data_IF_194770880018
#
_entry.id   IF_194770880018
#
_cell.length_a   1.000
_cell.length_b   1.000
_cell.length_c   1.000
_cell.angle_alpha   90.00
_cell.angle_beta   90.00
_cell.angle_gamma   90.00
#
_symmetry.space_group_name_H-M   'P 1'
#
loop_
_entity.id
_entity.type
_entity.pdbx_description
1 polymer ?
#
# COMPACT_ATOMS: atom_id res chain seq x y z
N UNK A 1 -12.05 -6.33 -7.44
CA UNK A 1 -12.55 -7.08 -8.90
C UNK A 1 -11.06 -8.00 -9.57
N UNK A 2 -11.63 -9.02 -10.57
CA UNK A 2 -10.34 -9.97 -11.32
C UNK A 2 -11.09 -9.63 -12.36
N UNK A 3 -10.34 -9.27 -13.30
CA UNK A 3 -10.34 -8.90 -14.89
C UNK A 3 -10.02 -10.35 -15.31
N UNK A 4 -10.09 -11.14 -15.16
CA UNK A 4 -10.06 -12.88 -15.43
C UNK A 4 -11.55 -13.32 -14.89
N UNK A 5 -12.29 -13.16 -14.16
CA UNK A 5 -13.66 -13.38 -13.61
C UNK A 5 -14.60 -12.92 -14.40
N UNK A 6 -14.53 -11.15 -14.67
CA UNK A 6 -15.03 -10.27 -15.58
C UNK A 6 -14.57 -9.16 -16.33
N UNK A 7 -13.65 -9.44 -17.44
CA UNK A 7 -13.04 -8.60 -17.92
C UNK A 7 -14.00 -7.14 -18.80
N UNK A 8 -14.68 -7.55 -19.06
CA UNK A 8 -16.04 -6.50 -19.13
C UNK A 8 -16.25 -5.53 -18.02
N UNK A 9 -16.54 -6.29 -16.81
CA UNK A 9 -16.76 -4.86 -15.94
C UNK A 9 -15.07 -4.19 -15.34
N UNK A 10 -14.32 -5.01 -15.66
CA UNK A 10 -13.24 -4.41 -14.42
C UNK A 10 -12.80 -3.17 -16.23
N UNK A 11 -12.63 -3.25 -17.53
CA UNK A 11 -12.02 -2.65 -18.68
C UNK A 11 -13.41 -1.41 -18.19
N UNK A 12 -14.39 -1.34 -17.68
CA UNK A 12 -15.30 -0.41 -17.78
C UNK A 12 -14.98 0.38 -16.92
N UNK A 13 -14.69 0.13 -15.33
CA UNK A 13 -14.56 0.73 -14.20
C UNK A 13 -12.72 0.99 -14.53
N UNK A 14 -12.14 0.80 -15.29
CA UNK A 14 -10.80 1.39 -15.88
C UNK A 14 -10.79 2.06 -16.51
N UNK A 15 -11.60 2.28 -17.67
CA UNK A 15 -11.98 3.35 -18.63
C UNK A 15 -12.89 4.40 -17.65
N UNK A 16 -13.45 4.36 -16.82
CA UNK A 16 -14.28 5.27 -15.78
C UNK A 16 -12.96 6.01 -14.50
N UNK A 17 -11.97 5.57 -14.70
CA UNK A 17 -11.49 5.81 -13.71
C UNK A 17 -11.45 5.16 -12.15
N UNK A 18 -12.45 4.17 -11.73
CA UNK A 18 -12.55 3.92 -10.78
C UNK A 18 -11.67 3.30 -10.05
N UNK A 19 -10.74 2.77 -10.78
CA UNK A 19 -9.56 1.50 -9.90
C UNK A 19 -9.32 2.96 -9.21
N UNK A 20 -8.57 2.61 -8.08
CA UNK A 20 -7.80 3.11 -7.08
C UNK A 20 -6.33 2.74 -7.27
N UNK A 21 -6.27 1.16 -7.51
CA UNK A 21 -4.77 0.72 -8.24
C UNK A 21 -4.94 -0.56 -8.82
N UNK A 22 -3.91 -1.28 -9.51
CA UNK A 22 -4.17 -1.93 -10.11
C UNK A 22 -3.02 -3.08 -9.90
N UNK A 23 -3.07 -4.35 -9.71
CA UNK A 23 -2.25 -5.03 -9.05
C UNK A 23 -2.05 -6.65 -10.22
N UNK A 24 -0.86 -6.55 -10.54
CA UNK A 24 -0.29 -7.55 -11.80
C UNK A 24 -0.58 -9.12 -10.19
N UNK A 25 -1.27 -10.28 -10.58
CA UNK A 25 -0.80 -11.30 -10.14
C UNK A 25 0.46 -11.87 -10.09
N UNK A 26 0.59 -12.74 -9.29
CA UNK A 26 1.71 -13.41 -8.75
C UNK A 26 1.18 -14.87 -9.16
N UNK A 27 1.51 -15.40 -10.02
CA UNK A 27 1.61 -17.32 -10.24
C UNK A 27 2.32 -17.51 -9.71
N UNK A 28 3.48 -17.18 -9.14
CA UNK A 28 4.62 -18.14 -8.56
C UNK A 28 5.40 -18.53 -9.45
N UNK A 29 5.56 -17.90 -10.82
CA UNK A 29 6.62 -18.17 -11.82
C UNK A 29 6.61 -16.84 -12.67
N UNK A 30 5.64 -15.94 -12.91
CA UNK A 30 6.00 -14.82 -13.73
C UNK A 30 4.73 -13.87 -12.80
N UNK A 31 5.29 -12.26 -13.03
CA UNK A 31 4.66 -11.45 -12.98
C UNK A 31 3.69 -10.96 -13.97
N UNK A 32 2.82 -10.86 -14.44
CA UNK A 32 2.20 -11.17 -15.02
C UNK A 32 1.58 -9.57 -15.79
N UNK A 33 2.03 -9.00 -17.09
CA UNK A 33 1.87 -7.81 -17.23
C UNK A 33 0.33 -7.16 -17.20
N UNK A 34 -0.12 -6.65 -16.57
CA UNK A 34 -1.36 -5.90 -16.94
C UNK A 34 -2.53 -5.94 -16.17
N UNK A 35 -1.93 -6.05 -14.67
CA UNK A 35 -3.47 -5.18 -13.74
C UNK A 35 -4.43 -6.48 -13.46
N UNK A 36 -3.91 -7.70 -13.28
CA UNK A 36 -5.12 -8.80 -13.22
C UNK A 36 -6.48 -8.22 -11.81
N UNK A 37 -5.83 -7.71 -11.13
CA UNK A 37 -6.49 -7.00 -10.11
C UNK A 37 -7.12 -5.90 -9.98
N UNK A 38 -7.95 -5.52 -9.37
CA UNK A 38 -8.25 -4.19 -9.38
C UNK A 38 -8.98 -3.88 -7.92
N UNK A 39 -8.09 -3.07 -7.28
CA UNK A 39 -9.31 -2.10 -6.12
C UNK A 39 -9.94 -0.72 -6.67
N UNK A 40 -11.20 -1.29 -5.73
CA UNK A 40 -12.39 -0.46 -5.69
C UNK A 40 -12.28 0.59 -4.57
N UNK A 41 -13.15 1.78 -4.73
CA UNK A 41 -13.57 2.64 -3.02
C UNK A 41 -14.52 1.39 -2.72
N UNK A 42 -15.18 1.18 -3.73
CA UNK A 42 -16.53 0.78 -3.55
C UNK A 42 -16.62 -0.90 -2.85
N UNK A 43 -15.41 -1.41 -3.24
CA UNK A 43 -14.81 -2.85 -2.18
C UNK A 43 -14.35 -2.48 -0.90
N UNK A 44 -13.50 -1.79 -0.95
CA UNK A 44 -13.12 -1.25 0.36
C UNK A 44 -14.47 -1.08 1.36
N UNK A 45 -15.37 -0.20 0.85
CA UNK A 45 -16.70 0.14 2.23
C UNK A 45 -17.21 -0.70 2.21
N UNK A 46 -18.00 -1.97 1.34
CA UNK A 46 -18.53 -2.99 1.00
C UNK A 46 -17.75 -4.02 2.52
N UNK A 47 -16.53 -4.46 2.26
CA UNK A 47 -15.81 -5.01 3.51
C UNK A 47 -15.69 -4.36 4.84
N UNK A 48 -15.21 -3.32 4.84
CA UNK A 48 -15.13 -1.90 5.90
C UNK A 48 -16.62 -2.35 6.83
N UNK A 49 -17.74 -2.17 5.98
CA UNK A 49 -19.48 -2.40 6.47
C UNK A 49 -19.85 -3.32 6.78
N UNK A 50 -19.21 -4.82 6.08
CA UNK A 50 -19.56 -5.92 6.77
C UNK A 50 -19.23 -6.16 7.94
N UNK A 51 -20.58 -7.10 8.82
CA UNK A 51 -20.83 -7.66 10.19
C UNK A 51 -19.57 -8.70 10.18
N UNK A 52 -18.74 -8.49 11.20
CA UNK A 52 -17.96 -9.90 11.70
C UNK A 52 -18.57 -11.33 11.52
N UNK A 53 -18.27 -12.68 11.16
CA UNK A 53 -18.84 -13.60 10.69
C UNK A 53 -19.13 -13.74 12.57
N UNK A 54 -19.87 -15.05 12.73
CA UNK A 54 -20.34 -15.37 13.90
C UNK A 54 -18.91 -15.79 14.77
N UNK A 55 -18.59 -14.73 15.60
CA UNK A 55 -17.51 -14.94 16.35
C UNK A 55 -17.40 -14.07 17.86
N UNK A 56 -18.04 -14.63 18.59
CA UNK A 56 -18.20 -14.48 20.19
C UNK A 56 -18.75 -13.03 20.78
N UNK A 57 -19.68 -12.99 21.51
CA UNK A 57 -20.37 -12.20 22.68
C UNK A 57 -19.33 -11.01 22.94
N UNK A 58 -19.53 -9.97 22.34
CA UNK A 58 -18.83 -8.65 22.99
C UNK A 58 -18.84 -7.45 21.75
N UNK A 59 -19.59 -6.45 21.74
CA UNK A 59 -19.47 -5.32 20.88
C UNK A 59 -19.31 -5.72 19.25
N UNK A 60 -20.06 -5.04 18.42
CA UNK A 60 -20.12 -4.96 17.22
C UNK A 60 -18.03 -4.39 17.00
N UNK A 61 -17.41 -5.35 17.00
CA UNK A 61 -16.11 -4.64 16.02
C UNK A 61 -16.12 -4.40 14.69
N UNK A 62 -16.19 -3.62 14.37
CA UNK A 62 -16.36 -2.81 12.75
C UNK A 62 -14.53 -3.21 12.12
N UNK A 63 -15.22 -4.54 10.76
CA UNK A 63 -13.46 -4.59 10.82
C UNK A 63 -12.56 -3.61 10.04
N UNK A 64 -12.04 -4.15 10.57
CA UNK A 64 -10.46 -2.51 10.03
C UNK A 64 -10.09 -4.17 8.62
N UNK A 65 -9.99 -2.73 7.53
CA UNK A 65 -9.53 -3.18 6.13
C UNK A 65 -7.90 -2.56 6.13
N UNK A 66 -6.73 -3.36 5.86
CA UNK A 66 -5.63 -3.34 5.97
C UNK A 66 -5.45 -3.20 4.24
N UNK A 67 -4.65 -2.15 3.88
CA UNK A 67 -4.30 -1.53 2.85
C UNK A 67 -2.52 -1.36 2.85
N UNK A 68 -2.21 -2.38 1.69
CA UNK A 68 -0.42 -2.30 1.60
C UNK A 68 -0.91 -0.54 0.78
N UNK A 69 -0.15 0.21 0.96
CA UNK A 69 -0.11 1.66 0.10
C UNK A 69 0.96 2.02 -0.50
N UNK A 70 1.46 2.90 -1.41
CA UNK A 70 1.98 3.84 -1.50
C UNK A 70 1.59 5.24 -1.26
N UNK A 71 1.99 6.21 -1.54
CA UNK A 71 1.66 7.51 -1.63
C UNK A 71 1.16 7.83 -2.20
N UNK A 72 1.14 7.39 -3.75
CA UNK A 72 -0.48 7.78 -4.65
C UNK A 72 -1.67 7.13 -4.26
N UNK A 73 -1.12 5.51 -3.67
CA UNK A 73 -2.66 5.08 -3.19
C UNK A 73 -3.19 5.78 -2.09
N UNK A 74 -2.09 6.22 -1.05
CA UNK A 74 -2.84 6.50 0.41
C UNK A 74 -3.93 8.04 0.33
N UNK A 75 -3.20 9.05 -1.06
CA UNK A 75 -3.98 10.19 -1.06
C UNK A 75 -5.06 9.90 -2.19
N UNK A 76 -5.46 8.62 -2.98
CA UNK A 76 -6.51 8.60 -3.62
C UNK A 76 -6.98 8.04 -2.41
N UNK A 77 -7.12 7.05 -1.58
CA UNK A 77 -7.76 6.38 -0.26
C UNK A 77 -8.48 7.85 1.04
N UNK A 78 -7.83 8.77 0.85
CA UNK A 78 -8.52 9.78 1.66
C UNK A 78 -9.33 10.42 0.76
N UNK A 79 -9.16 10.57 -0.19
CA UNK A 79 -9.92 11.16 -1.22
C UNK A 79 -12.01 10.15 -1.22
N UNK A 80 -11.55 8.62 -0.54
CA UNK A 80 -12.49 7.73 -0.29
C UNK A 80 -13.70 8.21 0.88
N UNK A 81 -15.06 8.91 0.44
CA UNK A 81 -16.06 9.37 1.33
C UNK A 81 -16.44 8.40 2.18
N UNK A 82 -16.62 8.23 3.79
CA UNK A 82 -17.49 7.53 4.71
C UNK A 82 -16.33 6.65 5.01
N UNK A 83 -15.26 6.47 5.04
CA UNK A 83 -13.99 5.87 5.28
C UNK A 83 -13.31 6.70 6.17
N UNK A 84 -13.48 5.86 7.40
CA UNK A 84 -12.14 6.06 8.56
C UNK A 84 -10.80 5.92 8.70
N UNK A 85 -10.03 6.44 7.91
CA UNK A 85 -8.67 6.14 7.93
C UNK A 85 -7.60 6.38 8.70
N UNK A 86 -7.04 5.18 8.96
CA UNK A 86 -5.90 5.37 10.59
C UNK A 86 -5.02 5.36 9.29
N UNK A 87 -3.72 6.19 8.93
CA UNK A 87 -2.43 6.21 8.27
C UNK A 87 -1.33 5.32 9.17
N UNK A 88 -0.68 4.56 9.27
CA UNK A 88 0.84 4.23 9.31
C UNK A 88 1.64 4.20 8.96
N UNK A 89 2.90 5.27 8.48
CA UNK A 89 3.62 5.58 7.88
C UNK A 89 4.96 4.77 8.31
N UNK A 90 5.31 4.02 7.59
CA UNK A 90 6.59 2.79 8.01
C UNK A 90 8.18 3.17 6.65
N UNK A 91 9.33 3.48 7.79
CA UNK A 91 10.37 3.80 7.34
C UNK A 91 11.79 3.40 7.34
N UNK A 92 12.85 3.64 7.04
CA UNK A 92 13.60 3.20 7.75
C UNK A 92 14.31 4.09 8.40
N UNK A 93 15.05 4.11 9.78
CA UNK A 93 15.74 5.33 10.62
C UNK A 93 16.65 6.37 9.56
N UNK A 94 17.13 5.81 8.48
CA UNK A 94 17.81 6.89 8.09
C UNK A 94 18.20 6.34 5.76
N UNK A 95 17.95 7.61 5.52
CA UNK A 95 18.27 7.58 3.76
C UNK A 95 19.27 6.29 3.26
N UNK A 96 20.55 6.35 4.03
CA UNK A 96 21.47 5.34 3.82
C UNK A 96 21.11 3.94 3.75
N UNK A 97 20.46 3.87 4.68
CA UNK A 97 19.86 2.20 4.62
C UNK A 97 19.17 2.06 3.71
N UNK A 98 18.08 3.04 3.22
CA UNK A 98 17.05 3.12 1.86
C UNK A 98 17.51 2.88 0.81
N UNK A 99 18.84 3.47 0.70
CA UNK A 99 19.84 3.82 -0.22
C UNK A 99 20.42 2.28 -0.71
N UNK A 100 20.80 1.49 0.25
CA UNK A 100 21.74 0.02 0.66
C UNK A 100 20.02 -0.86 0.11
N UNK A 101 18.93 -0.53 0.80
CA UNK A 101 18.00 -1.47 0.51
C UNK A 101 17.63 -1.49 -1.11
N UNK A 102 17.19 -0.14 -1.50
CA UNK A 102 16.72 -0.23 -3.18
C UNK A 102 18.10 -0.19 -3.74
N UNK A 103 19.73 -0.47 -3.37
CA UNK A 103 20.33 -0.76 -3.96
C UNK A 103 20.56 -2.41 -4.76
N UNK A 104 20.24 -2.97 -3.33
CA UNK A 104 19.91 -4.27 -3.44
C UNK A 104 18.79 -4.88 -4.32
N UNK A 105 18.24 -4.59 -3.98
CA UNK A 105 16.62 -4.59 -4.99
C UNK A 105 17.00 -4.81 -6.15
N UNK A 106 17.76 -3.65 -6.78
CA UNK A 106 17.91 -3.13 -8.37
C UNK A 106 19.11 -4.57 -8.60
N UNK A 107 20.11 -4.87 -7.92
CA UNK A 107 20.86 -5.60 -8.06
C UNK A 107 20.26 -6.68 -8.19
N UNK A 108 19.29 -7.38 -7.80
CA UNK A 108 18.53 -9.17 -7.87
C UNK A 108 17.71 -9.02 -8.34
N UNK A 109 17.04 -7.36 -9.36
CA UNK A 109 15.70 -7.35 -10.39
C UNK A 109 14.65 -7.33 -9.97
N UNK A 110 14.74 -6.92 -8.40
CA UNK A 110 13.39 -6.47 -7.61
C UNK A 110 12.78 -5.58 -8.03
N UNK A 111 13.15 -4.80 -7.90
CA UNK A 111 13.34 -3.57 -8.90
C UNK A 111 13.95 -3.42 -10.32
N UNK A 112 12.81 -3.51 -11.31
CA UNK A 112 13.08 -3.55 -12.46
C UNK A 112 14.47 -2.18 -13.25
N UNK A 113 15.06 -2.54 -13.90
CA UNK A 113 16.04 -1.33 -14.33
C UNK A 113 15.37 -1.63 -16.21
N UNK A 114 14.83 0.13 -16.62
CA UNK A 114 14.83 0.05 -17.55
C UNK A 114 15.82 -0.56 -18.96
N UNK A 115 15.31 -0.30 -20.38
CA UNK A 115 16.45 -1.22 -21.20
C UNK A 115 16.90 0.34 -21.16
N UNK A 116 17.70 0.14 -21.23
CA UNK A 116 19.04 1.28 -21.80
C UNK A 116 19.21 2.31 -20.63
N UNK A 117 18.79 2.22 -19.41
CA UNK A 117 19.21 3.19 -18.41
C UNK A 117 20.13 2.27 -17.24
N UNK A 118 21.09 3.13 -16.39
CA UNK A 118 22.58 2.63 -16.07
C UNK A 118 21.50 2.22 -14.67
N UNK A 119 22.11 1.26 -13.78
CA UNK A 119 21.21 1.12 -12.73
C UNK A 119 21.94 2.13 -11.10
N UNK A 120 22.70 2.58 -11.44
CA UNK A 120 23.08 3.71 -10.86
C UNK A 120 21.52 5.10 -10.96
N UNK A 121 21.42 5.34 -12.47
CA UNK A 121 20.60 6.48 -13.02
C UNK A 121 19.10 5.91 -11.91
N UNK A 122 18.86 4.72 -11.99
CA UNK A 122 17.34 4.07 -11.34
C UNK A 122 17.60 4.80 -10.12
N UNK A 123 19.13 3.73 -9.25
CA UNK A 123 18.73 4.02 -7.86
C UNK A 123 18.52 5.74 -7.64
N UNK A 124 19.26 6.53 -8.04
CA UNK A 124 19.13 7.91 -8.03
C UNK A 124 17.67 8.72 -7.99
N UNK A 125 16.82 7.64 -9.35
CA UNK A 125 15.53 8.36 -9.44
C UNK A 125 14.72 8.04 -8.17
N UNK A 126 14.81 6.65 -7.82
CA UNK A 126 14.46 5.94 -7.02
C UNK A 126 14.60 6.69 -5.76
N UNK A 127 16.23 7.23 -4.96
CA UNK A 127 15.89 8.03 -3.83
C UNK A 127 15.34 9.20 -3.58
N UNK A 128 15.16 9.90 -5.05
CA UNK A 128 14.99 10.80 -5.19
C UNK A 128 12.80 11.20 -5.02
N UNK A 129 12.30 10.09 -5.49
CA UNK A 129 11.04 9.81 -5.22
C UNK A 129 10.93 9.14 -3.67
N UNK A 130 11.83 8.47 -3.02
CA UNK A 130 11.39 8.83 -1.75
C UNK A 130 11.76 9.40 -0.44
N UNK A 131 12.46 10.40 -0.78
CA UNK A 131 12.35 11.82 -0.31
C UNK A 131 11.55 12.36 -0.44
N UNK A 132 10.81 12.84 -1.72
CA UNK A 132 9.39 13.30 -1.87
C UNK A 132 7.94 12.49 -1.05
N UNK A 133 8.36 11.30 -0.93
CA UNK A 133 7.24 10.52 -0.56
C UNK A 133 7.54 10.72 1.27
N UNK A 134 8.90 11.02 1.86
CA UNK A 134 8.83 11.21 2.78
C UNK A 134 8.43 12.70 3.57
N UNK A 135 8.76 13.77 2.52
CA UNK A 135 8.76 14.95 2.77
C UNK A 135 6.88 14.87 2.86
N UNK A 136 5.91 14.27 1.84
CA UNK A 136 4.71 13.92 2.10
C UNK A 136 4.22 13.44 3.29
N UNK A 137 4.99 12.44 3.61
CA UNK A 137 4.40 11.78 4.51
C UNK A 137 4.67 12.51 5.96
N UNK A 138 5.41 13.61 5.86
CA UNK A 138 5.68 14.81 7.16
C UNK A 138 4.61 15.70 7.12
N UNK A 139 4.38 16.53 6.03
CA UNK A 139 3.53 17.66 5.72
C UNK A 139 2.21 17.22 5.35
N UNK A 140 1.62 16.29 5.11
CA UNK A 140 0.12 15.83 4.50
C UNK A 140 -0.95 15.78 5.58
N UNK A 141 -0.30 15.01 7.16
CA UNK A 141 -1.03 15.03 8.19
C UNK A 141 -2.02 14.22 8.04
N UNK A 142 -1.83 12.91 7.06
CA UNK A 142 -2.38 12.00 7.02
C UNK A 142 -2.26 10.79 7.77
N UNK A 143 -0.80 10.38 8.30
CA UNK A 143 -0.49 9.67 8.78
C UNK A 143 -0.43 10.00 10.45
N UNK A 144 -1.05 9.02 10.87
CA UNK A 144 -0.87 9.51 12.67
C UNK A 144 0.20 8.98 13.08
N UNK A 145 0.54 7.64 12.64
CA UNK A 145 1.61 6.91 13.09
C UNK A 145 2.89 6.61 12.83
N UNK A 146 4.44 6.90 12.91
CA UNK A 146 5.23 6.56 12.29
C UNK A 146 5.94 5.64 12.78
N UNK A 147 6.44 4.71 12.17
CA UNK A 147 6.98 3.33 12.73
C UNK A 147 8.63 2.82 11.60
N UNK A 148 9.70 2.91 12.63
CA UNK A 148 11.13 2.87 11.92
C UNK A 148 11.38 1.42 11.97
N UNK A 149 11.31 0.79 10.90
CA UNK A 149 11.18 -0.61 10.85
C UNK A 149 12.96 -1.24 11.06
N UNK A 150 13.51 -1.11 11.49
CA UNK A 150 15.15 -1.49 11.65
C UNK A 150 14.52 -2.82 12.61
N UNK A 151 14.27 -2.85 13.73
CA UNK A 151 13.89 -4.38 14.22
C UNK A 151 12.41 -4.89 13.68
N UNK A 152 12.17 -5.95 13.21
CA UNK A 152 10.78 -6.49 12.87
C UNK A 152 9.66 -6.34 14.07
N UNK A 153 10.58 -6.87 14.86
CA UNK A 153 9.30 -7.79 16.72
C UNK A 153 8.91 -6.35 16.96
N UNK A 154 10.07 -5.22 17.47
CA UNK A 154 9.59 -4.10 17.76
C UNK A 154 8.76 -3.16 17.06
N UNK A 155 8.87 -3.26 15.70
CA UNK A 155 8.12 -2.60 14.88
C UNK A 155 6.29 -3.06 14.78
N UNK A 156 6.53 -4.37 14.92
CA UNK A 156 5.38 -5.45 14.93
C UNK A 156 4.61 -4.85 16.12
N UNK A 157 5.44 -4.62 17.42
CA UNK A 157 4.68 -4.16 18.77
C UNK A 157 4.30 -2.62 18.30
N UNK A 158 4.69 -1.89 17.94
CA UNK A 158 4.30 -0.41 17.58
C UNK A 158 3.21 -0.66 16.64
N UNK A 159 3.12 -1.54 15.56
CA UNK A 159 1.90 -1.17 15.06
C UNK A 159 0.51 -1.81 15.47
N UNK A 160 0.90 -3.18 16.31
CA UNK A 160 -0.21 -3.27 16.94
C UNK A 160 -0.77 -2.44 18.09
N UNK A 161 0.14 -1.58 18.95
CA UNK A 161 -0.27 -0.72 19.93
C UNK A 161 -0.78 0.45 19.57
N UNK A 162 -0.43 0.72 17.65
CA UNK A 162 -1.39 1.53 17.40
C UNK A 162 -2.35 1.40 16.65
N UNK A 163 -2.64 0.09 16.32
CA UNK A 163 -3.97 -0.46 16.14
C UNK A 163 -4.84 0.00 17.43
N UNK A 164 -4.17 -0.83 18.59
CA UNK A 164 -5.16 -0.95 19.48
C UNK A 164 -5.40 0.75 20.18
N UNK A 165 -4.61 1.82 19.71
CA UNK A 165 -5.17 2.89 20.18
C UNK A 165 -6.08 3.45 18.99
N UNK A 166 -6.30 3.46 18.10
CA UNK A 166 -6.53 3.94 17.10
C UNK A 166 -8.41 3.43 16.68
N UNK A 167 -8.31 1.64 17.35
CA UNK A 167 -9.66 1.25 17.31
C UNK A 167 -10.60 0.99 18.63
N UNK A 168 -9.72 1.69 19.50
CA UNK A 168 -10.72 2.23 20.74
C UNK A 168 -11.99 2.77 20.33
#
# INVERSE_FOLDING_TARGET
VDRNRDGAGFEELQRGGKLLAQFSGDDGRRKVPGGRYGLTAAAIVQVAAAPEGEGGEGAPARRAVVIDADVELAEQLVAVPGLRIVGVWVSLDSLEKIETRLGQQIATGEVPTPPGEEAEAVLRTRVRQVVKDIEYGVVSGIFEFTILNDDVEESLKELKAAAQYAFK
#
